data_IF_211726960906
#
_entry.id   IF_211726960906
#
_cell.length_a   1.000
_cell.length_b   1.000
_cell.length_c   1.000
_cell.angle_alpha   90.00
_cell.angle_beta   90.00
_cell.angle_gamma   90.00
#
_symmetry.space_group_name_H-M   'P 1'
#
loop_
_entity.id
_entity.type
_entity.pdbx_description
1 polymer ?
#
# COMPACT_ATOMS: atom_id res chain seq x y z
N UNK A 1 13.23 13.15 8.08
CA UNK A 1 13.03 13.99 9.47
C UNK A 1 13.19 12.87 10.19
N UNK A 2 14.72 12.83 10.46
CA UNK A 2 15.31 11.93 11.83
C UNK A 2 14.23 12.78 13.36
N UNK A 3 13.90 12.27 14.27
CA UNK A 3 13.78 12.60 15.62
C UNK A 3 12.38 12.90 15.99
N UNK A 4 11.47 13.25 14.44
CA UNK A 4 9.85 13.19 14.94
C UNK A 4 9.01 11.94 15.70
N UNK A 5 8.05 12.02 16.38
CA UNK A 5 7.18 11.16 16.79
C UNK A 5 6.64 10.56 15.51
N UNK A 6 5.35 9.44 15.43
CA UNK A 6 4.83 9.22 14.36
C UNK A 6 3.75 10.08 14.01
N UNK A 7 2.80 10.23 15.07
CA UNK A 7 1.73 11.84 15.07
C UNK A 7 2.53 13.09 14.57
N UNK A 8 3.48 13.75 15.17
CA UNK A 8 4.18 14.76 14.21
C UNK A 8 4.68 14.60 13.04
N UNK A 9 5.11 13.83 12.16
CA UNK A 9 5.32 13.35 10.76
C UNK A 9 3.72 12.84 10.12
N UNK A 10 2.96 12.59 10.41
CA UNK A 10 1.73 12.38 10.12
C UNK A 10 0.88 13.84 9.72
N UNK A 11 0.94 14.50 10.79
CA UNK A 11 -0.02 16.00 10.77
C UNK A 11 0.85 16.66 10.19
N UNK A 12 2.24 16.77 9.49
CA UNK A 12 2.82 17.26 8.70
C UNK A 12 2.93 16.83 7.16
N UNK A 13 2.38 15.36 6.87
CA UNK A 13 2.23 15.15 5.85
C UNK A 13 0.62 15.24 5.65
N UNK A 14 -0.46 15.16 6.12
CA UNK A 14 -1.60 15.38 5.74
C UNK A 14 -2.11 16.22 7.51
N UNK A 15 -2.05 17.51 7.46
CA UNK A 15 -2.86 18.43 8.34
C UNK A 15 -4.23 18.36 8.54
N UNK A 16 -4.94 18.22 7.54
CA UNK A 16 -6.19 18.04 7.74
C UNK A 16 -6.94 16.82 8.13
N UNK A 17 -6.01 15.55 8.44
CA UNK A 17 -6.98 14.51 8.51
C UNK A 17 -6.02 14.08 9.88
N UNK A 18 -6.93 13.44 10.96
CA UNK A 18 -6.71 12.86 11.86
C UNK A 18 -6.19 11.45 12.01
N UNK A 19 -5.42 10.86 11.73
CA UNK A 19 -4.79 9.73 11.31
C UNK A 19 -5.88 8.73 12.71
N UNK A 20 -6.16 7.51 12.52
CA UNK A 20 -6.95 6.86 13.46
C UNK A 20 -5.39 5.76 14.35
N UNK A 21 -5.94 5.90 15.51
CA UNK A 21 -4.71 5.17 16.63
C UNK A 21 -4.34 4.28 16.11
N UNK A 22 -4.78 3.43 15.41
CA UNK A 22 -3.62 1.96 14.91
C UNK A 22 -2.90 2.24 14.04
N UNK A 23 -3.00 3.22 13.26
CA UNK A 23 -2.10 3.92 12.18
C UNK A 23 -0.75 4.62 12.64
N UNK A 24 -0.94 4.96 14.37
CA UNK A 24 -0.02 5.91 15.08
C UNK A 24 1.04 4.38 15.76
N UNK A 25 0.10 3.08 15.83
CA UNK A 25 0.57 2.55 16.99
C UNK A 25 1.64 1.45 15.78
N UNK A 26 1.12 1.63 14.52
CA UNK A 26 1.88 0.51 13.34
C UNK A 26 3.13 1.28 13.23
N UNK A 27 3.07 3.02 12.87
CA UNK A 27 4.36 3.35 12.99
C UNK A 27 5.23 3.40 13.65
N UNK A 28 4.76 3.74 14.99
CA UNK A 28 6.06 3.46 16.09
C UNK A 28 6.61 2.05 16.18
N UNK A 29 5.77 1.21 15.99
CA UNK A 29 5.89 -0.70 16.29
C UNK A 29 6.98 -0.71 14.42
N UNK A 30 6.94 -0.38 13.63
CA UNK A 30 7.70 -0.04 12.27
C UNK A 30 9.16 0.53 12.78
N UNK A 31 8.99 1.68 13.59
CA UNK A 31 10.42 2.68 13.65
C UNK A 31 10.99 1.98 14.72
N UNK A 32 10.23 1.28 15.30
CA UNK A 32 11.22 0.08 16.49
C UNK A 32 11.95 -1.04 16.25
N UNK A 33 11.45 -1.64 14.90
CA UNK A 33 11.99 -2.75 13.93
C UNK A 33 13.42 -2.47 13.63
N UNK A 34 14.25 -3.50 13.85
CA UNK A 34 15.63 -3.31 13.69
C UNK A 34 15.75 -3.89 11.96
N UNK A 35 17.07 -3.63 10.90
CA UNK A 35 16.91 -3.31 10.17
C UNK A 35 17.54 -4.64 9.73
N UNK A 36 17.01 -5.51 8.73
CA UNK A 36 16.00 -4.53 7.56
C UNK A 36 15.06 -5.16 7.75
N UNK A 37 14.20 -4.30 7.37
CA UNK A 37 12.61 -4.48 6.99
C UNK A 37 12.03 -4.83 6.43
N UNK A 38 10.87 -5.30 6.09
CA UNK A 38 10.14 -5.95 4.99
C UNK A 38 8.67 -5.18 5.18
N UNK A 39 8.64 -4.45 3.99
CA UNK A 39 7.70 -3.66 3.50
C UNK A 39 6.88 -4.10 2.68
N UNK A 40 5.29 -4.78 2.38
CA UNK A 40 4.57 -4.80 1.47
C UNK A 40 3.79 -3.70 0.97
N UNK A 41 3.44 -3.29 -0.27
CA UNK A 41 2.54 -2.17 -1.05
C UNK A 41 1.95 -2.88 -2.00
N UNK A 42 0.78 -1.74 -1.89
CA UNK A 42 0.15 -2.20 -3.68
C UNK A 42 0.06 -0.73 -4.34
N UNK A 43 0.93 -0.03 -3.49
CA UNK A 43 1.12 1.38 -4.25
C UNK A 43 1.59 1.38 -5.48
N UNK A 44 1.32 2.45 -6.23
CA UNK A 44 2.43 2.41 -7.44
C UNK A 44 3.32 3.52 -7.36
N UNK A 45 3.98 2.92 -7.83
CA UNK A 45 5.54 3.68 -8.11
C UNK A 45 5.90 5.06 -7.69
N UNK A 46 5.25 5.91 -8.73
CA UNK A 46 5.13 7.39 -7.84
C UNK A 46 4.22 7.88 -6.67
N UNK A 47 3.35 6.83 -5.75
CA UNK A 47 3.12 7.54 -4.67
C UNK A 47 4.12 6.98 -3.68
N UNK A 48 4.91 6.23 -3.75
CA UNK A 48 6.49 6.18 -2.83
C UNK A 48 7.28 7.20 -2.33
N UNK A 49 7.72 7.13 -1.52
CA UNK A 49 8.72 8.20 -1.45
C UNK A 49 9.76 8.87 -2.13
N UNK A 50 9.63 9.86 -2.14
CA UNK A 50 10.76 10.32 -3.14
C UNK A 50 12.34 10.16 -3.28
N UNK A 51 12.55 9.88 -2.14
CA UNK A 51 14.14 9.34 -1.69
C UNK A 51 14.52 8.01 -1.95
N UNK A 52 13.53 7.38 -2.17
CA UNK A 52 13.56 5.60 -2.51
C UNK A 52 13.26 5.80 -3.88
N UNK A 53 12.31 6.34 -4.42
CA UNK A 53 12.14 6.66 -6.17
C UNK A 53 13.86 6.95 -6.74
N UNK A 54 14.31 8.37 -6.38
CA UNK A 54 15.83 8.68 -6.50
C UNK A 54 16.61 7.68 -6.40
N UNK A 55 16.76 7.01 -5.47
CA UNK A 55 17.50 5.93 -5.19
C UNK A 55 18.56 6.29 -3.86
N UNK A 56 18.42 7.23 -2.96
CA UNK A 56 18.78 8.25 -1.98
C UNK A 56 18.42 7.11 -0.69
N UNK A 57 18.40 5.84 -0.47
CA UNK A 57 17.95 5.04 0.21
C UNK A 57 18.66 4.12 -0.21
N UNK A 58 19.18 2.79 1.22
CA UNK A 58 20.07 1.56 0.97
C UNK A 58 18.70 0.57 0.28
N UNK A 59 17.47 0.77 0.52
CA UNK A 59 16.28 0.01 0.97
C UNK A 59 16.55 -0.41 -0.55
N UNK A 60 15.78 -1.81 -1.06
CA UNK A 60 15.74 -2.87 -2.60
C UNK A 60 13.84 -2.69 -2.53
N UNK A 61 13.68 -2.31 -3.88
CA UNK A 61 12.76 -3.29 -4.51
C UNK A 61 12.12 -3.89 -5.40
N UNK A 62 11.29 -5.35 -4.50
CA UNK A 62 11.34 -6.51 -5.10
C UNK A 62 10.15 -6.21 -5.96
N UNK A 63 9.40 -5.70 -7.45
CA UNK A 63 8.18 -6.01 -8.10
C UNK A 63 7.58 -6.74 -8.28
N UNK A 64 6.41 -6.83 -8.15
CA UNK A 64 6.13 -8.44 -8.83
C UNK A 64 4.79 -8.24 -9.98
N UNK A 65 5.26 -8.98 -11.18
CA UNK A 65 3.91 -9.07 -12.28
C UNK A 65 3.61 -10.38 -12.15
N UNK A 66 2.37 -10.33 -13.03
CA UNK A 66 1.69 -11.54 -13.08
C UNK A 66 0.97 -10.95 -14.47
N UNK A 67 0.29 -12.36 -14.72
CA UNK A 67 -0.67 -11.70 -16.56
C UNK A 67 -1.79 -11.21 -15.85
N UNK A 68 -2.22 -10.21 -16.70
CA UNK A 68 -3.65 -9.77 -15.97
C UNK A 68 -4.77 -10.52 -15.96
N UNK A 69 -4.89 -11.25 -17.06
CA UNK A 69 -6.31 -12.26 -17.02
C UNK A 69 -6.15 -13.03 -15.82
N UNK A 70 -4.84 -13.47 -15.31
CA UNK A 70 -4.71 -14.63 -13.91
C UNK A 70 -5.00 -13.34 -12.75
N UNK A 71 -4.97 -11.94 -12.92
CA UNK A 71 -4.88 -11.42 -11.89
C UNK A 71 -6.57 -11.11 -11.87
N UNK A 72 -6.87 -10.73 -12.52
CA UNK A 72 -8.79 -10.34 -12.62
C UNK A 72 -9.16 -11.77 -11.95
N UNK A 73 -8.83 -12.51 -12.25
CA UNK A 73 -9.30 -13.93 -11.25
C UNK A 73 -9.23 -14.06 -10.35
N UNK A 74 -7.58 -14.21 -10.17
CA UNK A 74 -7.68 -14.08 -8.09
C UNK A 74 -8.29 -12.81 -7.79
N UNK A 75 -8.25 -11.84 -7.92
CA UNK A 75 -9.14 -10.49 -7.47
C UNK A 75 -10.51 -10.46 -7.22
N UNK A 76 -10.92 -11.09 -8.32
CA UNK A 76 -12.35 -11.97 -8.26
C UNK A 76 -12.65 -12.29 -6.80
N UNK A 77 -11.44 -13.36 -6.76
CA UNK A 77 -12.19 -14.17 -5.87
C UNK A 77 -11.84 -13.88 -4.39
N UNK A 78 -11.09 -12.93 -4.49
CA UNK A 78 -10.22 -12.00 -2.78
C UNK A 78 -11.46 -11.25 -2.74
N UNK A 79 -12.16 -10.42 -3.82
CA UNK A 79 -13.06 -9.22 -3.38
C UNK A 79 -14.03 -10.12 -2.87
N UNK A 80 -14.58 -11.65 -3.75
CA UNK A 80 -15.88 -12.06 -3.32
C UNK A 80 -15.82 -12.71 -1.87
N UNK A 81 -14.52 -13.05 -1.27
CA UNK A 81 -13.90 -13.81 0.24
C UNK A 81 -13.83 -12.30 1.30
N UNK A 82 -13.06 -11.01 0.63
CA UNK A 82 -12.78 -10.33 1.88
C UNK A 82 -13.98 -8.90 1.54
N UNK A 83 -14.60 -8.64 0.57
CA UNK A 83 -14.74 -7.67 0.55
C UNK A 83 -16.12 -7.99 0.17
N UNK A 84 -16.89 -8.99 0.43
CA UNK A 84 -18.31 -9.71 0.46
C UNK A 84 -18.98 -9.43 -1.16
N UNK A 85 -18.10 -9.31 -2.29
CA UNK A 85 -18.47 -8.61 -3.31
C UNK A 85 -19.68 -9.83 -4.32
N UNK A 86 -20.83 -9.81 -4.55
CA UNK A 86 -21.74 -10.02 -4.60
C UNK A 86 -22.11 -10.76 -6.37
N UNK A 87 -21.07 -9.78 -7.26
CA UNK A 87 -21.94 -9.67 -8.54
C UNK A 87 -21.12 -11.04 -9.49
N UNK A 88 -21.25 -11.02 -10.61
CA UNK A 88 -21.08 -12.15 -11.83
C UNK A 88 -19.67 -11.64 -11.84
N UNK A 89 -18.36 -12.68 -12.50
CA UNK A 89 -17.49 -12.57 -12.94
C UNK A 89 -17.02 -11.56 -13.81
N UNK A 90 -18.37 -11.32 -15.04
CA UNK A 90 -18.10 -10.81 -15.87
C UNK A 90 -18.42 -9.25 -16.22
N UNK A 91 -19.17 -9.14 -15.05
CA UNK A 91 -19.52 -7.68 -14.54
C UNK A 91 -18.17 -6.89 -13.89
N UNK A 92 -16.88 -8.12 -12.94
CA UNK A 92 -15.97 -7.78 -12.22
C UNK A 92 -15.19 -7.28 -13.30
N UNK A 93 -14.93 -8.38 -14.66
CA UNK A 93 -14.15 -8.30 -15.76
C UNK A 93 -14.00 -6.59 -16.11
N UNK A 94 -15.56 -6.03 -16.41
CA UNK A 94 -15.69 -4.88 -17.20
C UNK A 94 -15.12 -4.05 -15.87
N UNK A 95 -15.76 -4.39 -14.43
CA UNK A 95 -15.05 -3.30 -13.49
C UNK A 95 -13.72 -2.88 -13.48
N UNK A 96 -12.92 -4.18 -13.36
CA UNK A 96 -11.07 -4.40 -14.06
C UNK A 96 -11.01 -3.66 -15.14
N UNK A 97 -11.44 -4.17 -16.44
CA UNK A 97 -10.91 -2.96 -17.23
C UNK A 97 -11.16 -1.83 -17.40
N UNK A 98 -12.66 -0.96 -16.66
CA UNK A 98 -12.46 0.31 -16.36
C UNK A 98 -11.90 0.94 -15.57
N UNK A 99 -11.16 0.32 -14.53
CA UNK A 99 -10.58 0.63 -13.52
C UNK A 99 -8.92 0.57 -13.95
N UNK A 100 -8.47 0.60 -15.10
CA UNK A 100 -6.99 0.16 -15.84
C UNK A 100 -6.97 1.91 -16.51
#
# INVERSE_FOLDING_TARGET
>A
YPGLIAEERLKRLIPNENPHEWILEEMDSIDKRPSPRFIKTHLAFQLLPRQLREGKTKAKIVYVTRNPKDVCISYFYHSKLLLGYIGSFEEYCELFLADA
#
